data_IF_255149655498
#
_entry.id   IF_255149655498
#
_cell.length_a   1.000
_cell.length_b   1.000
_cell.length_c   1.000
_cell.angle_alpha   90.00
_cell.angle_beta   90.00
_cell.angle_gamma   90.00
#
_symmetry.space_group_name_H-M   'P 1'
#
loop_
_entity.id
_entity.type
_entity.pdbx_description
1 polymer ?
#
# COMPACT_ATOMS: atom_id res chain seq x y z
N UNK A 1 22.73 -33.16 22.65
CA UNK A 1 21.47 -32.53 22.22
C UNK A 1 21.17 -30.83 21.51
N UNK A 2 21.05 -30.94 20.39
CA UNK A 2 21.04 -30.09 19.28
C UNK A 2 19.64 -29.42 19.68
N UNK A 3 18.89 -27.96 19.67
CA UNK A 3 18.22 -27.40 20.04
C UNK A 3 18.00 -27.02 18.75
N UNK A 4 16.84 -27.39 18.01
CA UNK A 4 16.14 -26.89 16.92
C UNK A 4 15.62 -25.33 17.30
N UNK A 5 16.09 -24.36 17.03
CA UNK A 5 15.67 -23.14 16.74
C UNK A 5 14.07 -22.97 15.97
N UNK A 6 12.94 -23.16 16.46
CA UNK A 6 11.76 -23.09 15.89
C UNK A 6 11.85 -21.53 15.59
N UNK A 7 12.45 -20.76 14.05
CA UNK A 7 12.02 -19.29 13.73
C UNK A 7 10.39 -19.64 13.03
N UNK A 8 9.82 -19.27 13.68
CA UNK A 8 8.21 -19.15 13.42
C UNK A 8 8.52 -18.27 12.02
N UNK A 9 9.06 -18.94 10.54
CA UNK A 9 8.62 -18.21 9.53
C UNK A 9 7.12 -17.92 9.05
N UNK A 10 6.68 -16.40 9.08
CA UNK A 10 5.57 -16.47 8.68
C UNK A 10 5.13 -17.44 6.90
N UNK A 11 3.67 -17.09 6.73
CA UNK A 11 3.29 -17.21 5.61
C UNK A 11 4.37 -16.72 4.13
N UNK A 12 4.87 -17.15 3.96
CA UNK A 12 5.20 -16.39 2.15
C UNK A 12 4.06 -15.99 1.05
N UNK A 13 3.86 -14.95 1.11
CA UNK A 13 3.11 -14.39 0.24
C UNK A 13 3.30 -15.03 -0.87
N UNK A 14 4.08 -14.93 -1.49
CA UNK A 14 5.03 -15.96 -2.98
C UNK A 14 4.62 -17.16 -2.49
N UNK A 15 4.47 -17.67 -1.58
CA UNK A 15 4.10 -19.23 -1.03
C UNK A 15 2.10 -19.18 -1.14
N UNK A 16 1.93 -17.99 -0.96
CA UNK A 16 0.12 -18.47 -0.83
C UNK A 16 0.21 -18.49 -2.25
N UNK A 17 0.49 -17.28 -3.13
CA UNK A 17 0.54 -17.25 -4.46
C UNK A 17 0.17 -18.40 -5.89
N UNK A 18 1.62 -19.09 -5.18
CA UNK A 18 1.86 -20.25 -5.67
C UNK A 18 0.42 -21.67 -5.68
N UNK A 19 0.69 -21.61 -3.92
CA UNK A 19 -0.86 -22.94 -3.17
C UNK A 19 -1.89 -22.72 -3.98
N UNK A 20 -2.15 -20.99 -4.21
CA UNK A 20 -3.68 -20.93 -4.53
C UNK A 20 -3.76 -20.97 -6.32
N UNK A 21 -2.51 -21.05 -6.69
CA UNK A 21 -2.35 -21.62 -8.51
C UNK A 21 -2.93 -22.94 -8.76
N UNK A 22 -1.80 -23.19 -7.10
CA UNK A 22 -2.04 -25.50 -7.57
C UNK A 22 -3.43 -25.93 -7.10
N UNK A 23 -4.03 -24.70 -6.23
CA UNK A 23 -5.05 -25.40 -5.80
C UNK A 23 -6.42 -25.11 -7.22
N UNK A 24 -6.00 -24.57 -7.79
CA UNK A 24 -6.72 -23.67 -9.02
C UNK A 24 -6.57 -25.11 -10.44
N UNK A 25 -5.22 -25.16 -10.37
CA UNK A 25 -5.18 -26.48 -11.22
C UNK A 25 -6.21 -27.95 -10.66
N UNK A 26 -6.12 -28.57 -9.32
CA UNK A 26 -6.48 -29.38 -9.29
C UNK A 26 -7.61 -29.03 -9.68
N UNK A 27 -8.49 -28.12 -9.35
CA UNK A 27 -10.86 -27.89 -9.58
C UNK A 27 -10.50 -27.67 -10.73
N UNK A 28 -9.68 -27.18 -11.67
CA UNK A 28 -9.67 -27.40 -13.07
C UNK A 28 -9.48 -28.93 -13.64
N UNK A 29 -8.79 -29.52 -12.94
CA UNK A 29 -8.97 -31.18 -13.20
C UNK A 29 -9.92 -31.96 -13.06
N UNK A 30 -10.76 -31.63 -11.77
CA UNK A 30 -11.68 -32.37 -11.40
C UNK A 30 -12.88 -31.66 -12.12
N UNK A 31 -12.88 -30.99 -13.37
CA UNK A 31 -13.49 -29.80 -14.13
C UNK A 31 -14.64 -28.98 -13.21
N UNK A 32 -14.20 -29.26 -11.71
CA UNK A 32 -14.81 -27.88 -11.51
C UNK A 32 -14.68 -26.49 -11.53
N UNK A 33 -15.68 -26.15 -11.71
CA UNK A 33 -16.12 -24.52 -12.69
C UNK A 33 -15.51 -23.66 -11.49
N UNK A 34 -14.52 -23.33 -11.90
CA UNK A 34 -14.20 -21.77 -10.62
C UNK A 34 -15.57 -20.38 -10.92
N UNK A 35 -14.70 -20.49 -12.33
CA UNK A 35 -16.32 -19.11 -12.18
C UNK A 35 -17.51 -19.40 -12.07
N UNK A 36 -17.95 -21.03 -12.15
CA UNK A 36 -19.38 -20.98 -11.68
C UNK A 36 -19.89 -20.96 -10.62
N UNK A 37 -18.72 -21.24 -9.36
CA UNK A 37 -18.66 -20.78 -8.17
C UNK A 37 -18.28 -19.68 -7.71
N UNK A 38 -17.59 -18.76 -8.17
CA UNK A 38 -17.69 -17.11 -8.13
C UNK A 38 -18.74 -17.07 -8.59
N UNK A 39 -19.61 -16.76 -9.98
CA UNK A 39 -20.92 -16.31 -10.26
C UNK A 39 -22.04 -16.89 -9.79
N UNK A 40 -21.86 -17.73 -8.45
CA UNK A 40 -23.13 -18.20 -7.79
C UNK A 40 -23.42 -16.63 -6.90
N UNK A 41 -24.75 -17.15 -6.79
CA UNK A 41 -25.85 -16.15 -5.77
C UNK A 41 -25.42 -15.78 -4.27
N UNK A 42 -24.61 -17.51 -3.88
CA UNK A 42 -24.16 -16.75 -2.46
C UNK A 42 -22.54 -16.50 -2.76
N UNK A 43 -21.94 -17.08 -3.42
CA UNK A 43 -20.98 -16.34 -3.50
C UNK A 43 -20.58 -14.85 -3.99
N UNK A 44 -20.92 -14.27 -5.39
CA UNK A 44 -21.70 -12.68 -5.06
C UNK A 44 -22.11 -11.99 -3.70
N UNK A 45 -22.95 -12.63 -2.89
CA UNK A 45 -24.11 -12.12 -2.11
C UNK A 45 -22.56 -11.50 -0.41
N UNK A 46 -21.95 -13.01 -0.68
CA UNK A 46 -20.78 -12.91 0.16
C UNK A 46 -19.31 -11.90 -0.06
N UNK A 47 -19.08 -11.84 -1.17
CA UNK A 47 -18.41 -10.79 -1.97
C UNK A 47 -18.82 -9.21 -1.66
N UNK A 48 -19.73 -9.28 -1.84
CA UNK A 48 -20.74 -7.96 -1.96
C UNK A 48 -20.88 -7.75 -0.22
N UNK A 49 -21.42 -8.18 0.27
CA UNK A 49 -21.52 -8.36 1.97
C UNK A 49 -19.60 -7.80 2.75
N UNK A 50 -18.70 -8.39 2.08
CA UNK A 50 -17.71 -8.08 2.66
C UNK A 50 -17.23 -6.78 2.26
N UNK A 51 -17.04 -6.61 0.74
CA UNK A 51 -16.93 -5.65 -0.11
C UNK A 51 -17.37 -4.12 0.30
N UNK A 52 -19.22 -4.12 0.40
CA UNK A 52 -19.84 -3.42 0.72
C UNK A 52 -19.20 -2.74 2.50
N UNK A 53 -19.13 -3.98 3.43
CA UNK A 53 -18.61 -3.47 4.66
C UNK A 53 -16.99 -2.78 4.49
N UNK A 54 -16.27 -2.68 2.99
CA UNK A 54 -14.85 -2.36 3.53
C UNK A 54 -14.54 -1.39 2.40
N UNK A 55 -16.06 -0.83 1.68
CA UNK A 55 -15.92 0.17 1.22
C UNK A 55 -16.31 1.18 2.17
N UNK A 56 -17.56 0.51 3.06
CA UNK A 56 -18.16 1.81 4.17
C UNK A 56 -16.94 2.44 4.92
N UNK A 57 -15.96 1.43 5.40
CA UNK A 57 -15.13 1.64 6.39
C UNK A 57 -14.33 2.31 5.74
N UNK A 58 -13.87 2.39 4.29
CA UNK A 58 -12.74 3.40 3.68
C UNK A 58 -13.51 4.90 3.64
N UNK A 59 -15.20 4.53 2.89
CA UNK A 59 -15.70 6.16 2.90
C UNK A 59 -16.13 6.91 4.13
N UNK A 60 -16.36 5.85 4.72
CA UNK A 60 -16.59 6.53 5.79
C UNK A 60 -15.50 7.12 7.23
N UNK A 61 -14.66 6.21 7.35
CA UNK A 61 -13.76 6.81 8.09
C UNK A 61 -12.08 6.72 8.30
N UNK A 62 -11.89 6.24 6.83
CA UNK A 62 -10.57 6.05 6.20
C UNK A 62 -10.19 7.60 5.11
N UNK A 63 -11.00 7.41 4.18
CA UNK A 63 -10.81 8.18 2.99
C UNK A 63 -10.56 9.85 3.86
N UNK A 64 -11.13 10.68 4.31
CA UNK A 64 -10.72 11.84 4.71
C UNK A 64 -9.83 11.75 5.45
N UNK A 65 -9.06 11.40 6.57
CA UNK A 65 -8.16 11.20 6.69
C UNK A 65 -6.66 10.95 5.87
N UNK A 66 -6.99 10.28 5.29
CA UNK A 66 -6.41 9.10 4.05
C UNK A 66 -5.85 10.91 3.06
N UNK A 67 -6.96 11.25 2.78
CA UNK A 67 -6.54 12.23 1.62
C UNK A 67 -6.21 13.67 2.44
N UNK A 68 -6.23 13.77 3.77
CA UNK A 68 -6.11 15.31 4.43
C UNK A 68 -4.21 14.55 4.29
N UNK A 69 -3.82 13.54 4.90
CA UNK A 69 -2.19 13.32 5.07
C UNK A 69 -1.88 13.56 3.86
N UNK A 70 -2.70 12.74 2.75
CA UNK A 70 -1.44 12.85 1.28
C UNK A 70 -1.26 14.01 0.47
N UNK A 71 -2.47 14.95 0.77
CA UNK A 71 -2.55 16.21 -0.25
C UNK A 71 -2.05 16.87 0.38
N UNK A 72 -2.46 17.27 1.96
CA UNK A 72 -2.06 18.42 2.84
C UNK A 72 -0.78 18.14 3.52
N UNK A 73 -0.21 17.15 4.04
CA UNK A 73 1.00 16.50 4.71
C UNK A 73 2.08 16.27 3.26
N UNK A 74 1.76 14.88 2.91
CA UNK A 74 2.64 14.46 2.07
C UNK A 74 3.08 15.19 1.28
N UNK A 75 1.93 15.38 -0.16
CA UNK A 75 2.21 16.70 -1.42
C UNK A 75 2.27 18.30 -0.95
N UNK A 76 1.39 18.72 -0.31
CA UNK A 76 1.56 20.11 0.04
C UNK A 76 3.03 20.17 1.03
N UNK A 77 3.42 19.86 2.20
CA UNK A 77 4.25 20.00 3.05
C UNK A 77 5.54 19.52 2.65
N UNK A 78 5.57 18.17 2.20
CA UNK A 78 7.15 17.27 1.89
C UNK A 78 7.69 17.23 0.26
N UNK A 79 6.07 17.02 -0.52
CA UNK A 79 6.53 16.43 -1.95
C UNK A 79 6.98 17.70 -2.52
N UNK A 80 6.31 18.86 -2.69
CA UNK A 80 6.21 19.63 -3.09
C UNK A 80 7.66 20.65 -3.18
N UNK A 81 7.75 21.05 -1.54
CA UNK A 81 9.16 21.69 -1.22
C UNK A 81 10.54 20.54 -1.81
N UNK A 82 10.33 19.37 -1.42
CA UNK A 82 11.58 18.41 -1.98
C UNK A 82 11.56 18.53 -3.76
N UNK A 83 10.88 19.03 -4.07
CA UNK A 83 11.16 18.89 -5.66
C UNK A 83 11.34 20.04 -6.21
N UNK A 84 10.82 21.52 -5.47
CA UNK A 84 11.64 22.75 -5.70
C UNK A 84 12.36 22.96 -5.18
N UNK A 85 13.45 22.20 -4.33
CA UNK A 85 14.72 21.96 -3.93
C UNK A 85 15.89 21.72 -4.98
N UNK A 86 15.22 20.33 -5.02
CA UNK A 86 15.90 19.77 -5.98
C UNK A 86 15.79 20.79 -7.76
N UNK A 87 14.80 21.22 -8.01
CA UNK A 87 14.99 21.71 -9.35
C UNK A 87 15.80 23.01 -9.07
N UNK A 88 15.89 23.68 -7.60
CA UNK A 88 16.84 24.54 -7.43
C UNK A 88 18.58 24.61 -7.40
N UNK A 89 18.65 23.34 -7.22
CA UNK A 89 19.79 22.59 -6.78
C UNK A 89 20.21 22.44 -8.11
N UNK A 90 19.69 21.85 -9.07
CA UNK A 90 19.68 21.65 -10.57
C UNK A 90 20.28 23.06 -11.27
N UNK A 91 19.87 23.76 -11.02
CA UNK A 91 19.31 25.33 -11.73
C UNK A 91 20.42 26.42 -10.98
N UNK A 92 21.58 25.78 -10.29
CA UNK A 92 22.84 26.86 -8.86
C UNK A 92 21.85 27.91 -8.44
N UNK A 93 20.50 27.32 -7.94
CA UNK A 93 20.13 28.79 -7.05
C UNK A 93 19.63 28.21 -5.52
N UNK A 94 20.27 29.05 -4.91
CA UNK A 94 19.91 28.64 -3.44
C UNK A 94 19.02 28.20 -3.05
N UNK A 95 18.93 26.99 -2.25
CA UNK A 95 17.81 26.11 -1.57
C UNK A 95 16.84 27.28 -0.69
N UNK A 96 15.81 26.67 -0.30
CA UNK A 96 14.55 27.52 0.88
C UNK A 96 15.19 26.92 2.28
N UNK A 97 16.22 26.35 2.42
CA UNK A 97 16.83 26.14 3.63
C UNK A 97 18.57 26.99 3.68
N UNK A 98 19.13 27.28 2.49
CA UNK A 98 20.42 28.03 2.67
C UNK A 98 19.61 29.79 2.79
N UNK A 99 18.39 29.95 1.86
CA UNK A 99 17.83 31.64 2.41
C UNK A 99 16.88 31.56 3.65
N UNK A 100 16.63 30.60 4.35
CA UNK A 100 15.77 30.66 5.58
C UNK A 100 17.40 30.84 6.87
N UNK A 101 18.19 30.08 6.95
CA UNK A 101 19.41 29.73 7.89
C UNK A 101 19.92 31.55 8.56
N UNK A 102 20.36 31.52 9.29
CA UNK A 102 20.67 32.47 10.19
C UNK A 102 22.07 33.05 9.58
N UNK A 103 22.35 34.32 8.94
CA UNK A 103 23.45 35.35 8.62
C UNK A 103 24.56 34.98 10.25
N UNK A 104 25.47 33.79 9.38
CA UNK A 104 26.89 33.95 10.71
C UNK A 104 27.29 35.46 10.52
N UNK A 105 27.40 36.61 11.32
CA UNK A 105 28.16 37.51 11.02
C UNK A 105 29.30 36.80 11.79
N UNK A 106 30.63 36.85 10.72
CA UNK A 106 31.82 36.45 10.74
C UNK A 106 32.54 37.88 11.53
N UNK A 107 32.94 37.97 12.49
CA UNK A 107 33.75 38.72 13.02
C UNK A 107 34.99 38.82 12.67
#
# INVERSE_FOLDING_TARGET
MISFNERKRGISIIGVLLLGFILILVLSYFKISVKSIVESPEAQENIEYVGGGTRNLWNDYLKKPALYFWNDIFINIFWKSFINNMERIRDGKPTDYELAAPSLDRE
#
